data_IF_532601789939
#
_entry.id   IF_532601789939
#
_cell.length_a   1.000
_cell.length_b   1.000
_cell.length_c   1.000
_cell.angle_alpha   90.00
_cell.angle_beta   90.00
_cell.angle_gamma   90.00
#
_symmetry.space_group_name_H-M   'P 1'
#
loop_
_entity.id
_entity.type
_entity.pdbx_description
1 polymer ?
#
# COMPACT_ATOMS: atom_id res chain seq x y z
N UNK A 1 26.74 0.26 0.46
CA UNK A 1 26.85 -0.41 1.95
C UNK A 1 25.09 -0.40 2.09
N UNK A 2 24.26 -1.01 2.07
CA UNK A 2 22.78 -1.26 2.71
C UNK A 2 23.03 -0.83 3.62
N UNK A 3 22.57 0.01 3.65
CA UNK A 3 22.02 0.28 5.35
C UNK A 3 21.38 -0.87 6.54
N UNK A 4 21.45 -1.65 6.65
CA UNK A 4 21.05 -2.41 7.47
C UNK A 4 19.68 -1.95 8.01
N UNK A 5 18.55 -3.22 7.47
CA UNK A 5 17.46 -2.77 7.85
C UNK A 5 17.10 -2.82 9.13
N UNK A 6 16.35 -1.86 10.36
CA UNK A 6 16.25 -1.61 11.54
C UNK A 6 15.11 -2.69 11.76
N UNK A 7 14.27 -3.88 10.89
CA UNK A 7 13.70 -4.67 10.90
C UNK A 7 13.66 -5.72 12.34
N UNK A 8 12.84 -5.95 13.20
CA UNK A 8 12.60 -6.66 13.91
C UNK A 8 12.48 -8.09 13.53
N UNK A 9 13.24 -9.06 13.41
CA UNK A 9 12.23 -10.50 12.89
C UNK A 9 12.05 -11.76 14.05
N UNK A 10 11.90 -11.31 15.43
CA UNK A 10 11.45 -12.07 16.44
C UNK A 10 10.21 -12.40 16.05
N UNK A 11 9.86 -14.06 16.84
CA UNK A 11 8.40 -14.09 16.25
C UNK A 11 7.43 -13.55 16.52
N UNK A 12 6.59 -13.43 16.10
CA UNK A 12 5.27 -12.22 16.27
C UNK A 12 4.91 -12.62 17.44
N UNK A 13 4.15 -11.92 18.65
CA UNK A 13 3.74 -11.78 19.77
C UNK A 13 5.12 -11.19 20.81
N UNK A 14 6.55 -10.97 19.90
CA UNK A 14 7.19 -10.48 21.03
C UNK A 14 6.83 -9.16 21.24
N UNK A 15 6.22 -7.97 20.71
CA UNK A 15 6.28 -6.91 20.79
C UNK A 15 4.77 -6.79 21.10
N UNK A 16 3.63 -7.51 22.30
CA UNK A 16 2.87 -7.35 22.52
C UNK A 16 2.69 -5.80 23.56
N UNK A 17 1.50 -5.12 23.24
CA UNK A 17 1.04 -4.49 24.08
C UNK A 17 0.56 -4.60 25.37
N UNK A 18 1.61 -3.65 26.44
CA UNK A 18 0.98 -4.16 27.73
C UNK A 18 0.42 -2.83 28.47
N UNK A 19 -0.12 -3.03 29.84
CA UNK A 19 -0.56 -1.91 30.38
C UNK A 19 -1.12 -0.33 29.56
N UNK A 20 -0.02 0.45 29.95
CA UNK A 20 -0.74 1.91 29.54
C UNK A 20 -0.63 2.18 27.94
N UNK A 21 0.32 1.34 27.56
CA UNK A 21 0.48 1.33 25.82
C UNK A 21 -0.98 0.21 25.18
N UNK A 22 -1.45 -0.74 25.98
CA UNK A 22 -2.53 -1.00 25.56
C UNK A 22 -3.98 -0.11 25.76
N UNK A 23 -4.00 0.22 26.55
CA UNK A 23 -5.07 0.95 27.00
C UNK A 23 -5.40 2.56 26.09
N UNK A 24 -3.88 3.04 25.45
CA UNK A 24 -4.10 3.95 24.99
C UNK A 24 -4.28 3.73 23.76
N UNK A 25 -3.57 2.46 22.77
CA UNK A 25 -4.66 1.79 21.84
C UNK A 25 -6.24 2.03 21.82
N UNK A 26 -6.61 1.12 22.86
CA UNK A 26 -8.11 0.75 23.08
C UNK A 26 -8.76 2.54 22.73
N UNK A 27 -8.09 3.27 23.47
CA UNK A 27 -8.57 4.29 23.84
C UNK A 27 -8.85 5.22 22.04
N UNK A 28 -7.78 5.21 21.23
CA UNK A 28 -6.96 5.97 19.97
C UNK A 28 -8.22 5.01 18.88
N UNK A 29 -8.14 4.25 19.00
CA UNK A 29 -8.82 2.99 18.60
C UNK A 29 -10.58 2.83 18.32
N UNK A 30 -11.22 3.42 19.47
CA UNK A 30 -12.58 3.16 19.72
C UNK A 30 -12.89 4.96 19.96
N UNK A 31 -11.91 5.83 20.03
CA UNK A 31 -12.32 7.05 19.67
C UNK A 31 -13.55 7.61 18.30
N UNK A 32 -14.30 8.69 19.16
CA UNK A 32 -15.23 8.64 18.15
C UNK A 32 -14.80 9.80 16.89
N UNK A 33 -15.78 9.75 15.78
CA UNK A 33 -15.61 10.94 14.61
C UNK A 33 -16.05 12.66 15.01
N UNK A 34 -16.06 12.69 16.13
CA UNK A 34 -16.42 13.88 16.33
C UNK A 34 -15.00 14.64 16.60
N UNK A 35 -14.72 16.25 16.40
CA UNK A 35 -14.02 17.03 16.66
C UNK A 35 -12.82 16.60 18.00
N UNK A 36 -13.41 16.69 19.16
CA UNK A 36 -13.18 17.10 20.37
C UNK A 36 -12.42 15.44 20.54
N UNK A 37 -13.51 14.10 19.91
CA UNK A 37 -12.63 12.85 20.35
C UNK A 37 -11.42 12.58 19.30
N UNK A 38 -11.46 13.50 18.36
CA UNK A 38 -10.05 13.25 17.18
C UNK A 38 -9.07 14.01 18.05
N UNK A 39 -9.53 14.76 18.30
CA UNK A 39 -7.98 15.48 18.94
C UNK A 39 -7.39 14.85 20.25
N UNK A 40 -8.09 14.28 20.99
CA UNK A 40 -7.84 13.43 22.52
C UNK A 40 -7.27 12.40 21.74
N UNK A 41 -7.37 11.20 20.78
CA UNK A 41 -7.09 10.39 19.99
C UNK A 41 -5.82 10.64 19.90
N UNK A 42 -5.36 11.82 19.05
CA UNK A 42 -3.86 12.55 18.01
C UNK A 42 -3.28 12.52 19.64
N UNK A 43 -3.74 13.49 20.48
CA UNK A 43 -2.99 13.61 21.68
C UNK A 43 -2.54 12.29 22.52
N UNK A 44 -3.43 11.36 22.80
CA UNK A 44 -3.18 9.98 22.80
C UNK A 44 -2.30 9.33 21.99
N UNK A 45 -1.95 9.10 21.31
CA UNK A 45 -1.12 9.01 19.75
C UNK A 45 -0.06 9.50 19.97
N UNK A 46 0.29 10.80 20.80
CA UNK A 46 1.80 11.31 20.47
C UNK A 46 2.23 10.90 22.18
N UNK A 47 1.47 10.13 22.99
CA UNK A 47 1.47 9.75 24.55
C UNK A 47 1.99 8.26 24.14
N UNK A 48 1.25 7.38 23.64
CA UNK A 48 1.70 6.59 23.08
C UNK A 48 2.97 6.14 22.09
N UNK A 49 3.28 7.18 21.34
CA UNK A 49 4.43 7.16 20.60
C UNK A 49 5.70 7.32 21.26
N UNK A 50 5.94 7.99 22.27
CA UNK A 50 7.11 8.44 23.27
C UNK A 50 7.13 7.24 24.22
N UNK A 51 5.81 6.85 24.80
CA UNK A 51 6.26 5.34 25.41
C UNK A 51 6.86 4.13 24.32
N UNK A 52 6.77 4.25 23.08
CA UNK A 52 7.43 2.70 22.46
C UNK A 52 8.63 2.63 22.46
N UNK A 53 9.37 3.95 22.25
CA UNK A 53 10.60 4.43 22.38
C UNK A 53 11.52 3.55 20.87
N UNK A 54 10.81 4.00 19.86
CA UNK A 54 11.05 3.42 18.48
C UNK A 54 11.02 1.66 18.72
N UNK A 55 10.29 1.26 19.39
CA UNK A 55 10.06 -0.14 19.11
C UNK A 55 8.98 -0.84 18.24
N UNK A 56 9.07 -1.43 17.41
CA UNK A 56 7.40 -2.15 16.55
C UNK A 56 6.18 -2.50 17.65
N UNK A 57 5.13 -2.70 17.40
CA UNK A 57 4.22 -3.12 18.11
C UNK A 57 3.54 -4.34 17.18
N UNK A 58 3.02 -5.46 18.06
CA UNK A 58 2.37 -6.78 17.44
C UNK A 58 0.81 -6.78 18.01
N UNK A 59 0.17 -6.59 16.81
CA UNK A 59 -1.52 -6.54 17.24
C UNK A 59 -2.15 -6.79 16.21
N UNK A 60 -3.66 -7.14 16.20
CA UNK A 60 -4.52 -7.79 15.31
C UNK A 60 -5.12 -6.48 15.04
N UNK A 61 -4.92 -5.87 13.83
CA UNK A 61 -5.86 -4.37 13.26
C UNK A 61 -7.53 -4.53 12.65
N UNK A 62 -8.33 -4.16 13.72
CA UNK A 62 -9.53 -5.03 13.68
C UNK A 62 -10.05 -4.69 12.46
N UNK A 63 -10.29 -3.33 11.54
CA UNK A 63 -10.27 -3.17 10.39
C UNK A 63 -10.05 -4.02 9.45
N UNK A 64 -8.83 -4.32 9.42
CA UNK A 64 -8.71 -5.46 8.60
C UNK A 64 -8.83 -6.97 9.11
N UNK A 65 -8.89 -6.54 10.13
CA UNK A 65 -8.59 -8.53 10.92
C UNK A 65 -7.52 -9.34 10.43
N UNK A 66 -6.30 -8.40 10.26
CA UNK A 66 -5.39 -8.47 10.29
C UNK A 66 -3.72 -8.49 11.29
N UNK A 67 -3.36 -9.84 11.58
CA UNK A 67 -2.16 -10.00 12.63
C UNK A 67 -1.17 -9.22 11.90
N UNK A 68 -0.31 -7.91 12.07
CA UNK A 68 0.56 -6.81 11.99
C UNK A 68 1.37 -6.95 12.96
N UNK A 69 2.89 -6.39 13.06
CA UNK A 69 4.03 -5.94 13.01
C UNK A 69 3.98 -4.53 12.18
N UNK A 70 3.78 -3.62 13.33
CA UNK A 70 3.80 -2.05 13.27
C UNK A 70 4.59 -1.47 13.65
N UNK A 71 5.98 -0.88 12.58
CA UNK A 71 6.84 0.56 12.77
C UNK A 71 6.32 1.76 13.10
N UNK A 72 5.45 2.40 13.92
CA UNK A 72 4.74 3.70 14.03
C UNK A 72 6.26 5.12 14.03
N UNK A 73 7.07 4.79 14.39
CA UNK A 73 8.23 5.45 14.69
C UNK A 73 8.98 5.99 13.24
N UNK A 74 8.31 5.00 12.32
CA UNK A 74 9.38 5.48 11.11
C UNK A 74 8.55 5.27 9.74
N UNK A 75 7.33 5.23 10.28
CA UNK A 75 6.31 4.84 8.75
C UNK A 75 5.25 5.55 9.18
N UNK A 76 4.37 6.96 8.81
CA UNK A 76 3.15 7.25 9.11
C UNK A 76 2.30 6.97 8.66
N UNK A 77 2.04 5.73 7.82
CA UNK A 77 0.68 4.92 7.40
C UNK A 77 0.95 3.73 8.32
N UNK A 78 1.43 2.91 8.81
CA UNK A 78 1.55 2.56 10.19
C UNK A 78 1.42 2.77 11.60
N UNK A 79 1.90 4.27 11.78
CA UNK A 79 1.28 5.16 12.63
C UNK A 79 0.18 4.88 12.78
N UNK A 80 -0.32 5.66 11.67
CA UNK A 80 -1.93 5.86 12.12
C UNK A 80 -2.94 4.55 11.70
N UNK A 81 -2.65 3.15 11.50
CA UNK A 81 -2.80 1.97 11.13
C UNK A 81 -3.09 1.06 12.65
N UNK A 82 -1.55 2.11 13.33
CA UNK A 82 -1.51 1.31 14.60
C UNK A 82 -2.35 1.90 15.91
N UNK A 83 -3.10 3.30 15.92
CA UNK A 83 -3.33 4.22 16.69
C UNK A 83 -4.94 4.41 16.11
N UNK A 84 -4.67 5.01 15.42
CA UNK A 84 -6.17 5.28 14.43
C UNK A 84 -6.72 4.26 12.96
N UNK A 85 -6.90 3.29 12.94
CA UNK A 85 -7.59 2.76 11.92
C UNK A 85 -8.49 2.87 11.53
N UNK A 86 -9.07 3.38 12.38
CA UNK A 86 -10.71 3.43 11.82
C UNK A 86 -10.92 4.93 10.65
N UNK A 87 -10.18 6.13 11.09
CA UNK A 87 -9.98 7.05 10.26
C UNK A 87 -9.37 7.18 9.19
N UNK A 88 -8.00 6.33 9.20
CA UNK A 88 -7.65 6.15 7.98
C UNK A 88 -8.15 5.18 6.76
N UNK A 89 -7.70 5.65 5.70
CA UNK A 89 -8.15 5.38 4.39
C UNK A 89 -9.57 4.66 4.23
N UNK A 90 -10.45 5.45 4.82
CA UNK A 90 -11.85 4.27 4.89
C UNK A 90 -12.53 4.55 3.72
N UNK A 91 -12.50 5.28 2.97
CA UNK A 91 -12.73 5.14 1.40
C UNK A 91 -12.27 4.49 0.73
N UNK A 92 -10.71 4.18 0.83
CA UNK A 92 -9.97 3.19 -0.16
C UNK A 92 -10.74 2.10 0.56
N UNK A 93 -10.84 1.19 1.82
CA UNK A 93 -11.31 0.26 2.25
C UNK A 93 -12.69 -0.32 2.25
N UNK A 94 -13.71 1.07 1.73
CA UNK A 94 -14.70 0.89 1.61
C UNK A 94 -14.95 0.60 0.05
N UNK A 95 -14.14 1.12 -0.59
CA UNK A 95 -14.04 1.16 -2.37
C UNK A 95 -13.63 -0.65 -2.68
N UNK A 96 -12.55 -1.04 -1.94
CA UNK A 96 -11.79 -2.64 -2.12
C UNK A 96 -12.48 -3.38 -1.38
N UNK A 97 -13.15 -3.11 -0.31
CA UNK A 97 -14.48 -4.07 0.32
C UNK A 97 -15.62 -3.84 -1.16
N UNK A 98 -15.98 -3.43 -1.73
CA UNK A 98 -17.01 -3.20 -2.73
C UNK A 98 -16.82 -4.34 -4.03
N UNK A 99 -15.07 -4.32 -4.64
CA UNK A 99 -14.55 -5.09 -5.16
C UNK A 99 -13.96 -6.51 -4.95
N UNK A 100 -14.11 -6.90 -3.67
CA UNK A 100 -13.99 -8.30 -3.27
C UNK A 100 -14.89 -9.03 -3.81
N UNK A 101 -14.26 -10.35 -4.62
CA UNK A 101 -15.19 -11.05 -4.72
C UNK A 101 -14.05 -12.16 -5.00
N UNK A 102 -14.94 -13.71 -4.58
CA UNK A 102 -14.29 -15.26 -4.99
C UNK A 102 -13.38 -15.17 -6.00
N UNK A 103 -12.11 -15.42 -6.05
CA UNK A 103 -11.20 -15.78 -6.99
C UNK A 103 -10.87 -14.65 -8.43
N UNK A 104 -10.13 -13.06 -7.83
CA UNK A 104 -10.16 -12.30 -8.25
C UNK A 104 -8.68 -12.10 -8.64
N UNK A 105 -7.91 -11.53 -9.66
CA UNK A 105 -7.25 -11.21 -9.79
C UNK A 105 -6.95 -9.40 -9.17
N UNK A 106 -5.99 -9.10 -8.21
CA UNK A 106 -5.27 -8.28 -7.58
C UNK A 106 -4.14 -7.78 -7.56
N UNK A 107 -3.64 -6.29 -8.24
CA UNK A 107 -2.30 -5.70 -7.96
C UNK A 107 -2.64 -4.52 -6.87
N UNK A 108 -1.42 -4.74 -6.04
CA UNK A 108 -1.39 -3.85 -5.27
C UNK A 108 0.07 -3.17 -5.20
N UNK A 109 -0.05 -2.03 -6.32
CA UNK A 109 1.31 -1.70 -6.29
C UNK A 109 1.52 -0.78 -5.39
N UNK A 110 2.81 -0.56 -4.73
CA UNK A 110 3.11 0.43 -3.44
C UNK A 110 2.67 -0.30 -1.97
N UNK A 111 2.57 -1.89 -2.08
CA UNK A 111 1.24 -2.40 -1.16
C UNK A 111 2.55 -1.84 0.40
N UNK A 112 3.42 -1.03 0.47
CA UNK A 112 4.08 -0.89 1.70
C UNK A 112 4.05 -1.89 2.75
N UNK A 113 3.56 -1.47 3.80
CA UNK A 113 3.59 -3.00 4.86
C UNK A 113 2.57 -4.10 4.48
N UNK A 114 1.59 -4.29 3.17
CA UNK A 114 1.01 -5.08 2.62
C UNK A 114 -0.52 -5.09 3.52
N UNK A 115 -0.73 -3.68 4.21
CA UNK A 115 -2.00 -3.66 4.94
C UNK A 115 -3.16 -4.09 3.85
N UNK A 116 -3.60 -3.17 2.97
CA UNK A 116 -4.65 -3.26 1.56
C UNK A 116 -4.45 -4.85 1.18
N UNK A 117 -3.10 -5.43 0.97
CA UNK A 117 -3.08 -6.74 0.10
C UNK A 117 -3.79 -8.05 1.48
N UNK A 118 -3.45 -7.66 2.59
CA UNK A 118 -4.18 -8.52 3.43
C UNK A 118 -5.84 -8.45 4.02
N UNK A 119 -5.93 -6.98 3.58
CA UNK A 119 -7.14 -6.88 3.75
C UNK A 119 -7.91 -7.64 2.77
N UNK A 120 -7.37 -7.57 1.74
CA UNK A 120 -8.50 -8.40 0.52
C UNK A 120 -8.33 -10.02 0.58
N UNK A 121 -6.43 -10.27 0.94
CA UNK A 121 -6.10 -11.49 0.66
C UNK A 121 -7.64 -12.85 1.96
N UNK A 122 -7.96 -11.89 3.10
CA UNK A 122 -8.31 -12.53 4.15
C UNK A 122 -9.58 -12.31 4.05
N UNK A 123 -9.85 -11.58 2.82
CA UNK A 123 -11.62 -11.61 2.79
C UNK A 123 -12.00 -12.44 0.97
N UNK A 124 -10.95 -12.57 0.97
CA UNK A 124 -11.42 -13.49 -0.67
C UNK A 124 -11.10 -14.75 -0.50
N UNK A 125 -11.76 -16.06 -0.91
CA UNK A 125 -11.13 -17.15 -0.65
C UNK A 125 -9.63 -17.94 -1.66
N UNK A 126 -9.13 -18.90 -1.09
CA UNK A 126 -7.88 -19.35 -1.91
C UNK A 126 -7.11 -19.38 -3.58
N UNK A 127 -8.29 -19.11 -4.26
CA UNK A 127 -8.56 -19.28 -6.06
C UNK A 127 -7.96 -17.60 -6.07
N UNK A 128 -7.75 -16.21 -5.08
CA UNK A 128 -7.74 -15.62 -5.51
C UNK A 128 -5.95 -15.04 -6.10
N UNK A 129 -6.02 -14.25 -6.73
CA UNK A 129 -4.33 -14.69 -6.97
C UNK A 129 -3.94 -12.30 -6.83
N UNK A 130 -3.54 -12.33 -5.98
CA UNK A 130 -2.96 -10.97 -5.18
C UNK A 130 -1.22 -10.83 -5.55
N UNK A 131 -0.79 -9.83 -6.19
CA UNK A 131 0.28 -9.30 -6.67
C UNK A 131 0.73 -8.05 -6.02
N UNK A 132 1.57 -8.53 -4.96
CA UNK A 132 1.65 -7.12 -3.77
C UNK A 132 2.96 -6.86 -4.23
N UNK A 133 3.56 -5.59 -4.54
CA UNK A 133 4.91 -4.76 -5.16
C UNK A 133 5.24 -3.64 -4.24
N UNK A 134 6.29 -3.94 -3.94
CA UNK A 134 6.67 -2.85 -3.03
C UNK A 134 8.09 -3.08 -3.00
N UNK A 135 8.90 -1.36 -3.45
CA UNK A 135 10.30 -1.04 -4.37
C UNK A 135 11.20 -1.31 -3.04
N UNK A 136 10.99 -0.42 -1.88
CA UNK A 136 11.47 -0.04 -0.95
C UNK A 136 11.67 -1.47 -0.08
N UNK A 137 13.06 -1.96 -0.27
CA UNK A 137 13.38 -3.41 0.43
C UNK A 137 12.98 -3.42 2.30
N UNK A 138 13.18 -1.95 3.07
CA UNK A 138 12.43 -2.29 4.68
C UNK A 138 11.09 -2.25 4.45
N UNK A 139 10.07 -1.96 3.89
CA UNK A 139 8.91 -2.13 3.63
C UNK A 139 8.58 -3.45 3.58
N UNK A 140 9.34 -3.68 2.02
CA UNK A 140 8.96 -5.21 1.15
C UNK A 140 9.04 -6.64 2.24
N UNK A 141 10.26 -6.10 3.21
CA UNK A 141 10.69 -7.36 4.08
C UNK A 141 8.90 -7.54 5.65
N UNK A 142 8.89 -5.98 5.77
CA UNK A 142 7.56 -5.88 7.46
C UNK A 142 6.74 -6.39 6.41
N UNK A 143 6.34 -5.96 5.05
CA UNK A 143 5.07 -6.77 4.15
C UNK A 143 5.57 -8.30 4.39
N UNK A 144 6.41 -8.85 3.84
CA UNK A 144 6.61 -10.52 3.72
C UNK A 144 6.30 -11.27 5.65
N UNK A 145 7.05 -10.05 6.06
CA UNK A 145 6.98 -11.02 7.68
C UNK A 145 5.09 -10.44 8.16
N UNK A 146 4.34 -9.67 7.67
CA UNK A 146 2.67 -9.72 8.20
C UNK A 146 2.34 -10.69 7.42
N UNK A 147 2.48 -11.01 6.31
CA UNK A 147 1.82 -12.08 5.55
C UNK A 147 1.77 -13.29 5.80
N UNK A 148 2.85 -14.01 6.27
CA UNK A 148 3.58 -15.09 7.06
C UNK A 148 2.69 -15.13 8.54
N UNK A 149 2.19 -14.43 9.02
CA UNK A 149 1.69 -14.28 10.25
C UNK A 149 -0.16 -14.55 10.02
N UNK A 150 -0.89 -14.25 8.97
CA UNK A 150 -2.11 -14.22 8.47
C UNK A 150 -2.26 -15.60 7.29
N UNK A 151 -1.31 -16.33 7.01
CA UNK A 151 -1.15 -17.56 6.36
C UNK A 151 -2.39 -17.29 5.45
N UNK A 152 -1.81 -15.85 4.60
CA UNK A 152 -2.40 -15.55 3.24
C UNK A 152 -2.00 -16.52 1.99
N UNK A 153 -1.84 -17.47 1.60
CA UNK A 153 -1.16 -17.96 0.24
C UNK A 153 -1.51 -17.45 -1.41
N UNK A 154 -2.73 -16.51 -0.81
CA UNK A 154 -2.94 -16.05 -2.78
C UNK A 154 -2.05 -14.63 -2.94
N UNK A 155 -1.56 -14.23 -1.69
CA UNK A 155 -0.26 -13.28 -1.56
C UNK A 155 0.62 -13.46 -2.49
N UNK A 156 0.61 -13.38 -3.87
CA UNK A 156 2.79 -13.09 -4.04
C UNK A 156 3.23 -11.71 -3.99
N UNK A 157 4.23 -11.86 -3.08
CA UNK A 157 5.07 -10.45 -2.92
C UNK A 157 6.29 -10.08 -3.95
N UNK A 158 6.80 -8.73 -4.66
CA UNK A 158 7.53 -8.81 -4.91
C UNK A 158 8.09 -7.58 -4.72
N UNK A 159 9.97 -8.05 -4.81
CA UNK A 159 10.76 -6.58 -4.50
C UNK A 159 11.05 -5.51 -5.45
N UNK A 160 10.00 -4.92 -6.46
CA UNK A 160 10.51 -3.96 -7.29
C UNK A 160 9.78 -2.95 -7.58
N UNK A 161 10.35 -1.75 -8.40
CA UNK A 161 10.09 -0.80 -8.73
C UNK A 161 8.87 -0.84 -10.10
N UNK A 162 7.62 -0.71 -9.68
CA UNK A 162 7.06 -0.23 -11.44
C UNK A 162 6.91 1.18 -12.18
N UNK A 163 7.39 1.12 -13.67
CA UNK A 163 8.13 2.30 -14.18
C UNK A 163 7.53 1.79 -15.28
N UNK A 164 7.78 2.56 -16.53
CA UNK A 164 7.25 2.66 -17.74
C UNK A 164 8.50 1.67 -19.06
N UNK A 165 9.96 1.48 -18.19
CA UNK A 165 11.08 0.51 -18.47
C UNK A 165 11.51 -0.36 -18.07
N UNK A 166 11.98 -1.85 -18.68
CA UNK A 166 12.56 -2.44 -17.94
C UNK A 166 13.74 -1.98 -17.58
N UNK A 167 14.55 -2.46 -16.13
CA UNK A 167 16.06 -2.62 -15.58
C UNK A 167 16.12 -2.16 -14.21
N UNK A 168 16.84 -0.93 -14.09
CA UNK A 168 17.14 -0.99 -12.56
C UNK A 168 16.79 0.72 -12.44
N UNK A 169 16.24 0.70 -11.10
CA UNK A 169 15.68 2.14 -10.75
C UNK A 169 16.53 2.80 -9.59
N UNK A 170 16.25 4.01 -9.11
CA UNK A 170 16.86 4.59 -8.30
C UNK A 170 15.51 4.84 -7.31
N UNK A 171 15.61 4.49 -6.73
CA UNK A 171 14.06 4.63 -5.22
C UNK A 171 15.36 6.17 -4.39
N UNK A 172 14.19 7.11 -3.93
CA UNK A 172 14.86 7.99 -3.24
C UNK A 172 13.62 7.92 -2.00
N UNK A 173 13.63 8.30 -0.64
CA UNK A 173 12.95 8.01 0.17
C UNK A 173 13.65 8.89 1.71
N UNK A 174 12.87 9.45 2.39
CA UNK A 174 12.91 9.94 3.47
C UNK A 174 13.36 9.13 4.99
N UNK A 175 14.82 9.01 5.14
CA UNK A 175 14.79 8.07 5.91
C UNK A 175 14.54 8.48 7.47
N UNK A 176 13.97 9.08 7.37
CA UNK A 176 12.56 9.33 8.74
C UNK A 176 11.24 8.87 8.61
N UNK A 177 10.56 8.68 7.41
CA UNK A 177 9.73 8.01 6.82
C UNK A 177 9.43 7.60 5.94
N UNK A 178 9.15 6.26 6.16
CA UNK A 178 9.22 5.43 5.23
C UNK A 178 7.71 5.65 3.94
N UNK A 179 7.21 5.52 4.44
CA UNK A 179 5.79 6.12 3.47
C UNK A 179 5.62 7.04 2.59
N UNK A 180 6.48 7.90 2.76
CA UNK A 180 7.14 9.06 1.58
C UNK A 180 8.37 8.84 0.51
N UNK A 181 8.36 7.70 -0.69
CA UNK A 181 8.98 7.46 -1.41
C UNK A 181 8.72 7.96 -2.54
N UNK A 182 9.85 7.90 -3.59
CA UNK A 182 9.64 8.30 -5.14
C UNK A 182 10.73 7.77 -5.44
N UNK A 183 10.64 7.24 -6.60
CA UNK A 183 11.50 6.66 -8.01
C UNK A 183 11.76 7.69 -8.76
N UNK A 184 12.45 7.68 -9.38
CA UNK A 184 13.75 8.36 -10.51
C UNK A 184 14.45 7.55 -11.32
N UNK A 185 14.17 7.59 -12.36
CA UNK A 185 15.35 6.59 -13.90
C UNK A 185 16.19 7.51 -14.01
N UNK A 186 17.46 8.23 -12.45
CA UNK A 186 18.59 8.58 -13.35
C UNK A 186 19.82 8.49 -12.05
N UNK A 187 21.04 8.41 -12.26
CA UNK A 187 21.96 8.17 -11.78
C UNK A 187 22.19 10.25 -10.87
N UNK A 188 21.13 10.39 -9.98
CA UNK A 188 21.68 11.53 -9.29
C UNK A 188 21.56 11.54 -8.14
N UNK A 189 22.78 12.07 -7.05
CA UNK A 189 23.46 12.00 -6.01
C UNK A 189 22.08 13.14 -5.06
N UNK A 190 21.48 12.46 -4.52
CA UNK A 190 20.38 13.00 -3.82
C UNK A 190 20.79 13.32 -2.01
N UNK A 191 20.78 14.00 -1.53
CA UNK A 191 21.19 13.84 -0.15
C UNK A 191 19.73 13.48 0.64
N UNK A 192 19.32 12.31 0.75
CA UNK A 192 18.20 11.17 1.33
C UNK A 192 18.87 10.31 0.56
N UNK A 193 17.62 9.22 1.97
CA UNK A 193 18.18 7.37 1.37
C UNK A 193 18.14 7.20 -0.08
N UNK A 194 19.05 6.35 -0.34
CA UNK A 194 18.62 5.90 -1.91
C UNK A 194 18.98 4.71 -1.83
N UNK A 195 18.42 3.78 -2.72
CA UNK A 195 18.62 2.49 -3.05
C UNK A 195 18.42 1.90 -4.90
N UNK A 196 19.12 1.04 -4.72
CA UNK A 196 18.76 0.61 -6.40
C UNK A 196 18.13 -0.47 -6.12
N UNK A 197 16.62 -0.61 -7.66
CA UNK A 197 15.95 -1.40 -7.27
C UNK A 197 16.10 -2.02 -8.75
N UNK A 198 14.96 -3.62 -9.01
CA UNK A 198 14.78 -3.92 -10.06
C UNK A 198 13.55 -2.77 -10.52
N UNK A 199 13.30 -2.68 -11.76
CA UNK A 199 11.74 -2.12 -12.66
C UNK A 199 11.32 -2.95 -13.30
N UNK A 200 9.95 -2.92 -13.18
CA UNK A 200 8.86 -3.39 -14.04
C UNK A 200 8.02 -2.94 -14.75
N UNK A 201 7.74 -3.38 -15.82
CA UNK A 201 6.67 -2.53 -16.24
C UNK A 201 4.96 -3.54 -15.60
N UNK A 202 3.95 -2.83 -15.63
CA UNK A 202 2.49 -3.59 -15.29
C UNK A 202 2.83 -4.68 -16.06
N UNK A 203 3.00 -4.81 -17.86
CA UNK A 203 2.83 -5.49 -18.77
C UNK A 203 3.81 -6.57 -18.41
N UNK A 204 5.06 -5.97 -18.16
CA UNK A 204 5.84 -7.99 -17.69
C UNK A 204 5.29 -8.45 -16.66
N UNK A 205 4.70 -7.37 -15.36
CA UNK A 205 4.28 -8.12 -14.32
C UNK A 205 2.69 -9.09 -14.89
N UNK A 206 1.86 -8.69 -15.46
CA UNK A 206 1.09 -9.29 -15.63
C UNK A 206 0.85 -10.63 -16.99
N UNK A 207 1.96 -10.58 -17.46
CA UNK A 207 3.00 -11.43 -18.56
C UNK A 207 3.75 -12.69 -17.18
N UNK A 208 4.40 -12.44 -16.86
CA UNK A 208 5.03 -12.80 -15.78
C UNK A 208 4.77 -14.09 -14.89
N UNK A 209 3.27 -12.92 -14.44
CA UNK A 209 2.18 -13.61 -13.58
C UNK A 209 1.06 -15.03 -14.04
N UNK A 210 1.24 -14.54 -15.51
CA UNK A 210 0.36 -15.33 -16.18
C UNK A 210 -1.44 -14.88 -16.35
N UNK A 211 -1.43 -13.32 -16.00
CA UNK A 211 -2.66 -13.14 -15.71
C UNK A 211 -3.56 -13.21 -16.80
N UNK A 212 -4.83 -13.42 -17.15
CA UNK A 212 -5.59 -13.35 -18.24
C UNK A 212 -6.62 -12.12 -17.95
N UNK A 213 -7.23 -11.72 -16.51
CA UNK A 213 -7.97 -10.27 -16.52
C UNK A 213 -7.23 -9.97 -15.28
N UNK A 214 -7.37 -8.50 -15.02
CA UNK A 214 -7.00 -7.91 -13.80
C UNK A 214 -8.98 -7.27 -13.35
N UNK A 215 -8.94 -7.30 -12.08
CA UNK A 215 -10.06 -6.94 -11.36
C UNK A 215 -9.72 -5.72 -10.53
N UNK A 216 -8.64 -6.10 -9.76
CA UNK A 216 -8.83 -4.44 -9.19
C UNK A 216 -6.81 -4.00 -9.38
N UNK A 217 -7.03 -3.35 -9.72
CA UNK A 217 -5.26 -2.82 -9.92
C UNK A 217 -5.56 -1.48 -8.58
N UNK A 218 -4.28 -1.32 -7.90
CA UNK A 218 -3.86 -0.14 -6.71
C UNK A 218 -2.66 0.18 -7.57
N UNK A 219 -2.65 1.58 -7.90
CA UNK A 219 -1.12 1.70 -8.38
C UNK A 219 -0.71 3.48 -7.62
N UNK A 220 0.10 3.08 -6.20
CA UNK A 220 0.45 3.75 -5.85
C UNK A 220 2.03 3.96 -6.22
N UNK A 221 2.72 5.05 -6.78
CA UNK A 221 4.04 4.98 -7.75
C UNK A 221 4.34 6.38 -7.05
N UNK A 222 3.75 6.84 -6.48
CA UNK A 222 4.04 8.27 -5.69
C UNK A 222 4.45 9.52 -6.69
N UNK A 223 3.44 9.30 -7.93
CA UNK A 223 3.62 10.78 -8.74
C UNK A 223 3.89 9.90 -10.28
N UNK A 224 4.44 8.85 -10.43
CA UNK A 224 4.31 8.12 -11.43
C UNK A 224 3.10 7.40 -12.45
N UNK A 225 1.96 7.58 -11.45
CA UNK A 225 0.56 7.11 -11.88
C UNK A 225 0.83 6.55 -13.50
N UNK A 226 1.04 7.97 -14.32
CA UNK A 226 0.45 7.98 -15.72
C UNK A 226 1.80 7.21 -16.40
N UNK A 227 3.08 7.22 -16.04
CA UNK A 227 4.04 6.56 -16.66
C UNK A 227 3.95 5.38 -16.52
N UNK A 228 3.17 5.04 -15.69
CA UNK A 228 3.36 3.31 -15.23
C UNK A 228 1.83 2.80 -16.42
N UNK A 229 0.75 4.01 -16.43
CA UNK A 229 -0.66 3.41 -16.68
C UNK A 229 -0.61 3.61 -18.18
N UNK A 230 -0.66 4.71 -18.78
CA UNK A 230 -0.85 5.03 -20.25
C UNK A 230 -0.07 3.82 -20.94
N UNK A 231 1.11 3.68 -20.97
CA UNK A 231 1.70 2.81 -22.02
C UNK A 231 0.57 1.02 -21.74
N UNK A 232 0.14 0.91 -20.59
CA UNK A 232 -0.20 -0.31 -20.21
C UNK A 232 -1.53 -0.77 -20.99
N UNK A 233 -2.56 0.46 -20.88
CA UNK A 233 -3.69 1.22 -21.00
C UNK A 233 -3.87 1.20 -23.09
N UNK A 234 -2.86 1.30 -23.39
CA UNK A 234 -2.41 1.93 -24.76
C UNK A 234 -2.08 0.55 -25.50
N UNK A 235 -1.03 -0.45 -25.15
CA UNK A 235 -0.49 -2.06 -25.60
C UNK A 235 -1.19 -3.17 -25.17
N UNK A 236 -1.51 -3.51 -24.11
CA UNK A 236 -2.11 -4.44 -23.69
C UNK A 236 -3.08 -4.51 -24.02
N UNK A 237 -3.57 -6.25 -24.45
CA UNK A 237 -5.23 -6.11 -24.97
C UNK A 237 -6.38 -5.86 -23.89
N UNK A 238 -7.45 -5.44 -24.21
CA UNK A 238 -8.60 -4.98 -23.15
C UNK A 238 -8.86 -6.06 -22.01
N UNK A 239 -8.89 -7.20 -22.14
CA UNK A 239 -8.89 -7.88 -21.01
C UNK A 239 -8.28 -7.95 -20.11
N UNK A 240 -6.89 -7.47 -20.14
CA UNK A 240 -5.78 -7.21 -19.03
C UNK A 240 -6.20 -5.88 -18.46
N UNK A 241 -6.52 -4.54 -19.18
CA UNK A 241 -7.17 -3.88 -18.47
C UNK A 241 -8.10 -4.08 -17.13
N UNK A 242 -7.45 -2.82 -15.81
CA UNK A 242 -8.65 -3.65 -14.88
C UNK A 242 -10.05 -3.09 -14.85
N UNK A 243 -10.56 -3.66 -13.95
CA UNK A 243 -11.86 -3.60 -14.08
C UNK A 243 -12.25 -2.64 -13.02
N UNK A 244 -11.67 -2.26 -11.80
CA UNK A 244 -11.46 -0.98 -11.36
C UNK A 244 -10.09 -0.90 -10.60
N UNK A 245 -9.63 0.57 -10.64
CA UNK A 245 -8.62 1.17 -10.29
C UNK A 245 -8.65 1.93 -9.12
N UNK A 246 -7.71 1.97 -8.19
CA UNK A 246 -7.53 2.89 -7.50
C UNK A 246 -6.21 3.78 -7.76
N UNK A 247 -6.17 5.20 -7.93
CA UNK A 247 -5.24 5.72 -8.27
C UNK A 247 -3.90 6.79 -6.94
N UNK A 248 -3.51 6.92 -6.86
CA UNK A 248 -2.49 7.64 -5.67
C UNK A 248 -3.33 9.49 -6.47
N UNK A 249 -3.71 10.14 -5.51
CA UNK A 249 -4.07 11.46 -6.11
C UNK A 249 -2.80 12.33 -5.47
N UNK A 250 -1.94 12.77 -6.52
CA UNK A 250 -0.95 13.90 -6.02
C UNK A 250 -1.44 14.98 -7.21
N UNK A 251 -1.91 16.05 -6.62
CA UNK A 251 -2.34 17.35 -7.55
C UNK A 251 -1.13 17.86 -7.75
N UNK A 252 -1.17 17.88 -9.75
CA UNK A 252 0.06 18.77 -10.08
C UNK A 252 1.49 17.54 -10.59
N UNK A 253 1.24 16.60 -10.50
CA UNK A 253 2.53 15.71 -10.29
C UNK A 253 2.24 14.85 -11.75
N UNK A 254 0.95 14.71 -12.83
CA UNK A 254 0.94 14.26 -13.54
C UNK A 254 1.11 15.11 -14.68
N UNK A 255 1.62 14.43 -15.56
CA UNK A 255 2.40 15.06 -16.79
C UNK A 255 1.51 14.91 -18.03
N UNK A 256 0.75 13.64 -17.94
CA UNK A 256 -0.07 13.46 -19.13
C UNK A 256 -1.47 13.72 -18.66
N UNK A 257 -2.66 13.59 -19.60
CA UNK A 257 -4.15 13.86 -19.41
C UNK A 257 -4.87 12.53 -19.21
N UNK A 258 -4.12 11.56 -18.23
CA UNK A 258 -4.64 10.09 -17.31
C UNK A 258 -5.85 10.16 -17.02
N UNK A 259 -7.07 11.39 -17.17
CA UNK A 259 -8.13 11.41 -16.96
C UNK A 259 -8.58 11.37 -18.35
N UNK A 260 -8.18 12.24 -19.12
CA UNK A 260 -8.63 12.24 -20.88
C UNK A 260 -8.57 10.58 -21.20
N UNK A 261 -7.41 9.67 -20.94
CA UNK A 261 -7.10 8.36 -21.05
C UNK A 261 -8.10 7.71 -20.52
N UNK A 262 -8.48 7.48 -19.56
CA UNK A 262 -9.57 7.05 -18.71
C UNK A 262 -10.91 6.86 -19.01
N UNK A 263 -11.47 8.13 -19.22
CA UNK A 263 -12.42 8.26 -20.23
C UNK A 263 -12.79 7.92 -21.79
N UNK A 264 -11.50 8.15 -22.29
CA UNK A 264 -11.44 7.46 -23.98
C UNK A 264 -11.32 5.83 -23.97
N UNK A 265 -10.93 5.25 -22.56
CA UNK A 265 -10.99 3.91 -22.39
C UNK A 265 -12.20 3.15 -21.50
N UNK A 266 -13.07 3.98 -21.32
CA UNK A 266 -14.16 3.80 -20.89
C UNK A 266 -14.64 3.52 -19.52
N UNK A 267 -13.49 4.02 -18.66
CA UNK A 267 -13.30 4.29 -17.02
C UNK A 267 -14.37 5.49 -16.48
N UNK A 268 -15.25 4.63 -15.61
CA UNK A 268 -15.94 6.45 -15.05
C UNK A 268 -15.25 6.29 -13.19
N UNK A 269 -15.01 7.56 -13.00
CA UNK A 269 -14.78 7.96 -11.97
C UNK A 269 -15.92 7.73 -10.69
N UNK A 270 -15.76 7.02 -10.27
CA UNK A 270 -16.84 6.71 -9.31
C UNK A 270 -16.75 7.45 -7.51
N UNK A 271 -15.40 7.90 -7.26
CA UNK A 271 -15.28 8.72 -6.05
C UNK A 271 -13.84 8.93 -5.61
N UNK A 272 -13.74 9.97 -4.64
CA UNK A 272 -12.55 9.91 -4.95
C UNK A 272 -12.06 9.64 -2.80
N UNK A 273 -10.93 9.90 -2.42
CA UNK A 273 -11.05 10.11 -0.82
C UNK A 273 -9.75 11.57 -1.05
N UNK A 274 -9.31 11.67 -0.07
CA UNK A 274 -7.91 12.73 0.21
C UNK A 274 -6.63 12.17 -0.49
N UNK A 275 -6.37 10.90 -0.68
CA UNK A 275 -5.23 10.39 -1.33
C UNK A 275 -5.76 9.63 -2.13
N UNK A 276 -6.52 8.88 -2.73
CA UNK A 276 -6.92 8.47 -4.10
C UNK A 276 -7.95 8.82 -5.04
N UNK A 277 -7.62 8.36 -5.54
CA UNK A 277 -9.03 8.62 -6.71
C UNK A 277 -9.80 7.27 -7.20
N UNK A 278 -10.95 6.62 -7.48
CA UNK A 278 -11.71 5.31 -7.43
C UNK A 278 -12.13 5.38 -8.86
N UNK A 279 -11.59 4.57 -9.88
CA UNK A 279 -12.57 4.53 -11.19
C UNK A 279 -13.22 2.43 -11.63
N UNK A 280 -14.36 2.93 -12.24
CA UNK A 280 -14.65 1.79 -12.60
C UNK A 280 -15.12 1.25 -14.10
N UNK A 281 -14.63 0.70 -15.03
CA UNK A 281 -14.87 0.17 -15.69
C UNK A 281 -16.40 -0.85 -15.88
N UNK A 282 -16.81 -0.54 -16.89
CA UNK A 282 -18.32 -1.22 -17.41
C UNK A 282 -17.49 -2.80 -18.02
N UNK A 283 -17.72 -4.12 -17.94
CA UNK A 283 -17.45 -4.67 -18.60
C UNK A 283 -18.09 -4.85 -19.75
N UNK A 284 -17.08 -5.28 -21.20
CA UNK A 284 -17.59 -5.49 -22.45
C UNK A 284 -18.21 -6.37 -22.73
#
# INVERSE_FOLDING_TARGET
>A
MFAASNNDFSPFGAYRPRGVLRRLLDFTRNAGTNWLAQRAALLARGVGLRRLRAAPVDVTVEPLAAQMRLYPYNNACEKRLLFTPQYVDRDERAFVAAQVRSEMTFLDIGAGCGATSLFVALRTGPGAKILAVEPNPTLFERMVFNLRQNDAPSVKALDCAVADTEGEAVLFFNPYDLSESSIRMVNVEGGGGQTRVAAKSLATLARDEGFGSIDLLKLDVEGAEDLALEPFLTQEPENLWPRALILAFSPGKWDADLRGLLDQRGYRRIGRSRSYLFYERDDP
#
